data_IF_524521192227
#
_entry.id   IF_524521192227
#
_cell.length_a   1.000
_cell.length_b   1.000
_cell.length_c   1.000
_cell.angle_alpha   90.00
_cell.angle_beta   90.00
_cell.angle_gamma   90.00
#
_symmetry.space_group_name_H-M   'P 1'
#
loop_
_entity.id
_entity.type
_entity.pdbx_description
1 polymer ?
#
# COMPACT_ATOMS: atom_id res chain seq x y z
N UNK A 1 -25.97 -1.90 -1.92
CA UNK A 1 -24.47 -2.60 -2.64
C UNK A 1 -23.37 -1.66 -1.81
N UNK A 2 -23.61 -1.42 -0.72
CA UNK A 2 -22.57 -0.16 -0.60
C UNK A 2 -21.27 -0.59 0.80
N UNK A 3 -21.57 -1.97 0.52
CA UNK A 3 -20.35 -2.72 1.84
C UNK A 3 -18.91 -3.46 1.17
N UNK A 4 -19.44 -3.54 -0.10
CA UNK A 4 -17.56 -4.25 -0.53
C UNK A 4 -16.98 -2.94 -0.97
N UNK A 5 -16.80 -1.72 -0.82
CA UNK A 5 -15.94 -0.53 -1.02
C UNK A 5 -15.99 0.07 0.23
N UNK A 6 -16.50 -0.39 1.47
CA UNK A 6 -15.76 0.34 2.74
C UNK A 6 -14.73 -0.23 2.88
N UNK A 7 -13.39 0.63 3.28
CA UNK A 7 -12.54 0.29 4.25
C UNK A 7 -11.95 -0.26 5.63
N UNK A 8 -13.25 -0.01 6.19
CA UNK A 8 -13.50 -1.03 7.71
C UNK A 8 -13.64 -2.11 7.46
N UNK A 9 -14.17 -2.94 6.51
CA UNK A 9 -15.10 -3.77 6.03
C UNK A 9 -13.90 -4.88 5.27
N UNK A 10 -13.37 -4.21 4.82
CA UNK A 10 -11.92 -4.78 3.62
C UNK A 10 -11.03 -5.33 4.73
N UNK A 11 -10.67 -4.21 5.60
CA UNK A 11 -9.79 -4.58 6.88
C UNK A 11 -10.15 -5.70 7.38
N UNK A 12 -11.13 -5.62 8.24
CA UNK A 12 -12.02 -7.17 9.12
C UNK A 12 -11.87 -8.12 8.83
N UNK A 13 -12.84 -8.19 7.06
CA UNK A 13 -11.68 -9.20 6.26
C UNK A 13 -10.68 -9.95 6.02
N UNK A 14 -9.92 -9.20 5.68
CA UNK A 14 -8.38 -9.24 5.34
C UNK A 14 -7.67 -9.90 6.87
N UNK A 15 -8.30 -8.94 7.65
CA UNK A 15 -7.67 -9.90 9.27
C UNK A 15 -8.26 -11.04 9.52
N UNK A 16 -9.67 -11.05 9.18
CA UNK A 16 -9.90 -12.46 9.70
C UNK A 16 -9.42 -13.14 8.91
N UNK A 17 -9.03 -13.21 7.98
CA UNK A 17 -8.48 -14.37 6.62
C UNK A 17 -6.98 -14.50 7.03
N UNK A 18 -6.08 -13.50 6.94
CA UNK A 18 -4.85 -13.68 7.05
C UNK A 18 -4.07 -13.29 8.47
N UNK A 19 -4.96 -12.79 9.35
CA UNK A 19 -4.43 -12.80 11.02
C UNK A 19 -3.50 -11.77 10.57
N UNK A 20 -3.18 -10.86 9.85
CA UNK A 20 -2.70 -9.57 9.75
C UNK A 20 -1.18 -9.60 9.59
N UNK A 21 -0.80 -11.00 9.18
CA UNK A 21 0.41 -11.46 8.53
C UNK A 21 0.42 -10.63 6.78
N UNK A 22 1.94 -10.22 6.54
CA UNK A 22 2.44 -9.68 5.57
C UNK A 22 2.86 -10.89 4.51
N UNK A 23 1.66 -10.42 2.99
CA UNK A 23 1.70 -11.30 2.21
C UNK A 23 2.79 -11.57 1.13
N UNK A 24 3.70 -10.76 1.43
CA UNK A 24 5.15 -10.16 0.50
C UNK A 24 6.30 -10.79 1.51
N UNK A 25 6.05 -10.65 2.91
CA UNK A 25 7.40 -10.73 3.49
C UNK A 25 7.50 -11.97 5.11
N UNK A 26 5.66 -12.01 4.93
CA UNK A 26 5.39 -12.78 6.34
C UNK A 26 5.58 -12.29 7.61
N UNK A 27 5.86 -10.69 7.75
CA UNK A 27 6.21 -10.48 9.06
C UNK A 27 4.67 -10.39 9.26
N UNK A 28 4.12 -10.53 11.03
CA UNK A 28 3.27 -10.41 11.80
C UNK A 28 2.64 -8.69 12.26
N UNK A 29 2.78 -7.92 11.22
CA UNK A 29 2.03 -6.76 11.75
C UNK A 29 1.44 -6.28 12.49
N UNK A 30 0.15 -6.87 12.30
CA UNK A 30 -0.69 -6.73 13.58
C UNK A 30 -0.62 -7.34 14.81
N UNK A 31 -0.17 -8.34 14.78
CA UNK A 31 0.57 -8.86 16.39
C UNK A 31 1.81 -7.80 16.71
N UNK A 32 2.68 -7.22 16.56
CA UNK A 32 3.55 -5.96 16.35
C UNK A 32 3.07 -4.50 16.48
N UNK A 33 1.63 -4.44 15.76
CA UNK A 33 0.87 -3.47 16.27
C UNK A 33 0.00 -3.51 17.96
N UNK A 34 -0.23 -4.74 18.06
CA UNK A 34 -1.07 -5.10 19.52
C UNK A 34 0.20 -4.70 20.77
N UNK A 35 1.23 -5.73 20.55
CA UNK A 35 2.38 -5.35 21.40
C UNK A 35 2.76 -3.49 21.46
N UNK A 36 2.87 -3.05 20.37
CA UNK A 36 3.41 -1.98 21.06
C UNK A 36 1.97 -0.78 21.38
N UNK A 37 1.03 -1.19 20.69
CA UNK A 37 -0.12 -0.37 21.70
C UNK A 37 -0.50 -0.31 22.84
N UNK A 38 0.09 -1.25 23.57
CA UNK A 38 -0.08 -2.01 24.88
C UNK A 38 0.62 -1.89 25.92
N UNK A 39 2.34 -1.65 25.03
CA UNK A 39 3.41 -0.78 25.83
C UNK A 39 3.05 0.15 26.60
N UNK A 40 3.88 0.98 27.36
CA UNK A 40 4.28 2.10 27.96
C UNK A 40 4.69 2.88 26.65
N UNK A 41 4.46 4.27 26.84
CA UNK A 41 4.96 4.59 25.57
C UNK A 41 6.65 5.47 25.55
N UNK A 42 6.97 5.29 26.92
CA UNK A 42 8.30 5.17 27.24
C UNK A 42 9.15 3.89 26.27
N UNK A 43 8.55 2.49 26.41
CA UNK A 43 9.21 1.47 25.81
C UNK A 43 9.28 1.56 23.84
N UNK A 44 8.25 2.41 23.46
CA UNK A 44 7.45 1.83 21.95
C UNK A 44 8.60 2.11 21.48
N UNK A 45 9.65 3.42 21.58
CA UNK A 45 10.88 3.79 20.73
C UNK A 45 11.49 2.65 20.58
N UNK A 46 12.30 2.22 21.26
CA UNK A 46 12.94 0.59 21.49
C UNK A 46 12.49 -0.46 20.44
N UNK A 47 10.93 0.09 21.04
CA UNK A 47 9.79 -1.49 20.28
C UNK A 47 10.02 -1.28 18.52
N UNK A 48 10.80 -0.09 18.11
CA UNK A 48 10.36 0.11 16.34
C UNK A 48 11.43 -0.07 16.15
N UNK A 49 12.46 0.74 16.91
CA UNK A 49 14.10 0.62 16.23
C UNK A 49 14.54 -0.34 15.61
N UNK A 50 14.34 -1.81 16.86
CA UNK A 50 14.35 -2.99 16.63
C UNK A 50 13.51 -3.86 15.69
N UNK A 51 12.97 -3.26 15.10
CA UNK A 51 11.67 -4.28 13.86
C UNK A 51 12.41 -3.11 12.57
N UNK A 52 11.69 -4.09 11.55
CA UNK A 52 11.30 -3.62 9.86
C UNK A 52 10.64 -2.15 9.77
N UNK A 53 10.37 -1.49 10.85
CA UNK A 53 9.43 -0.13 10.85
C UNK A 53 10.52 0.83 10.78
N UNK A 54 11.57 0.39 11.23
CA UNK A 54 12.65 1.80 11.22
C UNK A 54 13.07 2.45 10.39
N UNK A 55 13.03 1.41 9.05
CA UNK A 55 13.35 2.14 7.31
C UNK A 55 12.39 3.36 7.48
N UNK A 56 10.86 3.47 8.18
CA UNK A 56 9.94 4.60 7.81
C UNK A 56 10.47 6.02 8.30
N UNK A 57 9.82 7.25 8.03
CA UNK A 57 10.41 8.34 8.08
C UNK A 57 10.28 8.49 9.67
N UNK A 58 11.58 9.22 10.01
CA UNK A 58 10.96 9.61 11.82
C UNK A 58 9.61 10.18 12.13
N UNK A 59 8.81 11.29 11.19
CA UNK A 59 7.54 11.68 11.42
C UNK A 59 6.73 10.51 11.40
N UNK A 60 6.61 9.29 11.00
CA UNK A 60 5.51 8.19 10.92
C UNK A 60 6.64 7.71 12.14
N UNK A 61 7.67 7.66 12.45
CA UNK A 61 7.71 6.67 13.52
C UNK A 61 7.20 7.61 14.66
N UNK A 62 7.13 8.73 15.20
CA UNK A 62 6.76 9.55 15.81
C UNK A 62 5.33 9.59 16.35
N UNK A 63 4.51 9.83 15.34
CA UNK A 63 3.25 9.34 15.12
C UNK A 63 2.99 7.71 16.26
N UNK A 64 3.69 6.64 15.10
CA UNK A 64 3.97 5.72 16.07
C UNK A 64 3.80 5.82 17.62
N UNK A 65 5.06 6.20 18.12
CA UNK A 65 5.01 6.33 19.51
C UNK A 65 3.72 6.73 20.06
N UNK A 66 3.58 8.36 19.79
CA UNK A 66 2.45 8.77 20.58
C UNK A 66 1.23 8.02 20.73
N UNK A 67 0.94 8.10 19.30
CA UNK A 67 -0.43 6.81 19.35
C UNK A 67 -0.49 6.05 18.21
N UNK A 68 -0.06 5.00 18.58
CA UNK A 68 0.26 3.88 17.27
C UNK A 68 -1.53 3.16 17.02
N UNK A 69 -1.84 3.28 15.67
CA UNK A 69 -3.06 2.93 15.33
C UNK A 69 -2.52 1.59 14.15
N UNK A 70 -3.52 0.84 13.94
CA UNK A 70 -3.41 -0.43 13.34
C UNK A 70 -2.53 -0.39 11.50
N UNK A 71 -3.12 1.14 11.23
CA UNK A 71 -2.68 1.12 9.75
C UNK A 71 -1.06 1.92 9.61
N UNK A 72 -0.43 2.16 10.85
CA UNK A 72 0.99 2.07 11.18
C UNK A 72 1.69 0.84 10.41
N UNK A 73 1.07 -0.18 11.12
CA UNK A 73 1.89 -1.53 10.71
C UNK A 73 1.54 -2.33 9.43
N UNK A 74 0.08 -2.16 9.25
CA UNK A 74 -0.55 -2.81 8.08
C UNK A 74 -1.74 -2.41 7.15
N UNK A 75 -1.66 -2.56 6.23
CA UNK A 75 -2.87 -2.17 5.03
C UNK A 75 -3.27 -2.94 4.79
N UNK A 76 -4.66 -2.82 3.64
CA UNK A 76 -5.05 -3.69 2.68
C UNK A 76 -4.66 -3.16 1.21
N UNK A 77 -4.37 -4.22 0.99
CA UNK A 77 -3.96 -3.64 -0.87
C UNK A 77 -4.60 -4.73 -1.86
N UNK A 78 -4.64 -4.22 -3.16
CA UNK A 78 -5.36 -5.39 -4.33
C UNK A 78 -3.89 -6.33 -4.51
N UNK A 79 -4.67 -7.34 -5.26
CA UNK A 79 -3.47 -8.49 -5.26
C UNK A 79 -3.09 -8.08 -6.83
N UNK A 80 -4.39 -8.01 -7.80
CA UNK A 80 -4.38 -7.10 -9.04
C UNK A 80 -4.45 -5.82 -8.67
N UNK A 81 -3.96 -5.17 -9.08
CA UNK A 81 -4.39 -3.39 -9.18
C UNK A 81 -5.29 -2.76 -9.46
N UNK A 82 -5.97 -2.07 -9.29
CA UNK A 82 -7.17 -1.43 -9.84
C UNK A 82 -7.07 -1.05 -11.38
N UNK A 83 -5.73 -0.42 -11.38
CA UNK A 83 -5.48 0.65 -13.06
C UNK A 83 -5.12 -0.74 -13.68
N UNK A 84 -5.04 -2.16 -13.62
CA UNK A 84 -4.81 -3.18 -14.80
C UNK A 84 -5.98 -3.97 -14.79
N UNK A 85 -7.06 -3.29 -14.36
CA UNK A 85 -8.51 -4.26 -13.65
C UNK A 85 -9.03 -5.05 -12.75
N UNK A 86 -8.11 -4.77 -11.51
CA UNK A 86 -8.33 -5.12 -10.02
C UNK A 86 -9.64 -4.53 -9.59
N UNK A 87 -10.24 -3.69 -10.47
CA UNK A 87 -11.14 -3.26 -9.07
C UNK A 87 -12.22 -3.47 -8.80
N UNK A 88 -12.23 -4.92 -8.93
CA UNK A 88 -13.68 -5.50 -8.32
C UNK A 88 -13.25 -5.72 -6.91
N UNK A 89 -13.76 -5.45 -5.76
CA UNK A 89 -13.16 -5.30 -4.14
C UNK A 89 -13.73 -6.79 -4.40
N UNK A 90 -13.36 -7.88 -4.61
CA UNK A 90 -14.02 -9.12 -4.29
C UNK A 90 -12.23 -9.51 -3.27
N UNK A 91 -13.13 -9.94 -2.14
CA UNK A 91 -11.99 -10.46 -1.27
C UNK A 91 -11.12 -11.42 -1.40
N UNK A 92 -11.31 -11.74 -2.63
CA UNK A 92 -10.08 -12.75 -3.18
C UNK A 92 -8.96 -11.96 -3.96
N UNK A 93 -9.14 -10.43 -4.15
CA UNK A 93 -7.95 -9.54 -4.94
C UNK A 93 -7.85 -8.65 -3.75
N UNK A 94 -8.06 -9.23 -2.61
CA UNK A 94 -7.18 -8.26 -1.46
C UNK A 94 -6.10 -9.02 -0.69
N UNK A 95 -4.96 -8.29 0.30
CA UNK A 95 -3.89 -9.17 0.69
C UNK A 95 -3.33 -7.82 1.91
N UNK A 96 -3.29 -8.53 2.82
CA UNK A 96 -2.07 -7.90 3.76
C UNK A 96 -1.08 -7.60 3.73
N UNK A 97 -0.79 -6.09 3.25
CA UNK A 97 0.82 -5.87 3.60
C UNK A 97 1.51 -4.64 4.31
N UNK A 98 2.49 -5.28 5.32
CA UNK A 98 2.93 -4.25 6.57
C UNK A 98 3.41 -2.90 5.53
N UNK A 99 3.49 -1.90 6.06
CA UNK A 99 3.74 -0.94 5.85
C UNK A 99 5.09 -0.36 5.11
N UNK A 100 6.02 -1.28 5.63
CA UNK A 100 6.84 -1.23 4.65
C UNK A 100 6.86 -1.56 3.15
N UNK A 101 6.15 -2.95 3.19
CA UNK A 101 5.97 -3.24 1.46
C UNK A 101 5.20 -2.63 0.98
N UNK A 102 3.91 -2.21 1.40
CA UNK A 102 2.77 -1.38 0.78
C UNK A 102 3.47 -0.10 0.06
N UNK A 103 4.18 0.56 0.79
CA UNK A 103 4.88 1.79 0.55
C UNK A 103 6.07 1.49 -0.52
N UNK A 104 6.80 0.70 -0.26
CA UNK A 104 7.29 -0.12 -2.21
C UNK A 104 6.70 -0.83 -3.19
N UNK A 105 5.31 -1.17 -2.71
CA UNK A 105 4.70 -1.64 -4.00
C UNK A 105 3.99 -0.17 -4.33
N UNK A 106 3.65 0.31 -3.65
CA UNK A 106 3.02 1.98 -4.18
C UNK A 106 4.02 2.91 -4.72
N UNK A 107 5.29 3.37 -4.47
CA UNK A 107 6.26 3.25 -5.28
C UNK A 107 6.52 3.06 -6.72
N UNK A 108 6.25 2.25 -6.83
CA UNK A 108 6.62 1.05 -8.31
C UNK A 108 5.58 1.13 -9.03
N UNK A 109 4.64 0.87 -8.50
CA UNK A 109 3.19 1.46 -9.04
C UNK A 109 3.00 2.51 -9.51
N UNK A 110 3.58 3.39 -8.98
CA UNK A 110 3.85 5.02 -9.34
C UNK A 110 4.34 5.10 -10.42
N UNK A 111 5.59 5.02 -10.70
CA UNK A 111 6.66 4.60 -11.48
C UNK A 111 5.93 4.08 -13.15
N UNK A 112 5.38 2.96 -12.84
CA UNK A 112 4.91 1.92 -13.74
C UNK A 112 3.56 2.49 -14.61
N UNK A 113 3.01 3.50 -13.31
CA UNK A 113 2.01 4.60 -14.44
C UNK A 113 2.39 5.62 -15.07
N UNK A 114 3.46 5.96 -14.23
CA UNK A 114 4.29 7.23 -15.29
C UNK A 114 4.80 7.18 -16.14
N UNK A 115 5.57 5.77 -16.69
CA UNK A 115 6.18 5.30 -17.27
C UNK A 115 4.72 4.78 -18.42
N UNK A 116 3.84 4.38 -18.79
CA UNK A 116 2.54 4.23 -19.47
C UNK A 116 2.30 5.33 -20.09
N UNK A 117 1.58 6.56 -18.77
CA UNK A 117 1.40 7.99 -19.64
C UNK A 117 2.78 8.42 -20.75
N UNK A 118 3.57 8.02 -20.53
CA UNK A 118 4.81 8.38 -21.27
C UNK A 118 5.01 7.72 -22.42
N UNK A 119 4.57 6.41 -22.77
CA UNK A 119 4.80 5.75 -23.70
C UNK A 119 3.20 6.11 -24.30
N UNK A 120 1.96 5.32 -23.99
CA UNK A 120 0.89 6.44 -24.65
C UNK A 120 1.40 8.05 -25.15
N UNK A 121 1.55 8.85 -24.62
CA UNK A 121 2.35 10.18 -25.19
C UNK A 121 2.67 10.02 -26.26
N UNK A 122 3.85 9.14 -26.38
CA UNK A 122 4.68 9.28 -27.42
C UNK A 122 4.24 8.14 -28.77
N UNK A 123 3.20 7.13 -28.11
CA UNK A 123 2.72 6.39 -29.69
C UNK A 123 1.81 7.59 -29.86
N UNK A 124 1.00 8.83 -29.23
CA UNK A 124 -0.34 9.39 -30.09
C UNK A 124 0.91 10.52 -31.14
N UNK A 125 1.68 10.60 -30.54
CA UNK A 125 2.21 11.87 -31.22
C UNK A 125 3.25 10.64 -32.29
N UNK A 126 3.48 9.95 -32.48
CA UNK A 126 4.07 9.11 -33.31
C UNK A 126 3.12 8.39 -34.45
N UNK A 127 1.98 8.33 -33.86
CA UNK A 127 0.55 8.21 -34.89
C UNK A 127 -0.16 8.92 -35.81
N UNK A 128 0.42 10.44 -35.26
CA UNK A 128 -0.12 11.36 -35.54
C UNK A 128 0.63 11.73 -36.72
N UNK A 129 0.19 11.70 -38.25
CA UNK A 129 1.00 12.01 -39.59
C UNK A 129 1.01 13.21 -40.33
N UNK A 130 -0.57 13.90 -39.37
CA UNK A 130 -0.98 15.64 -39.84
C UNK A 130 -0.36 16.23 -39.83
N UNK A 131 0.59 16.24 -39.11
CA UNK A 131 1.87 17.47 -39.37
C UNK A 131 2.79 17.15 -40.68
N UNK A 132 2.56 16.26 -41.23
CA UNK A 132 3.59 15.79 -42.27
C UNK A 132 3.13 16.02 -43.48
N UNK A 133 1.97 16.57 -43.49
CA UNK A 133 0.97 16.67 -44.98
C UNK A 133 1.03 17.99 -45.11
N UNK A 134 1.13 19.10 -44.20
CA UNK A 134 0.81 20.04 -43.99
C UNK A 134 1.83 21.06 -44.73
N UNK A 135 3.20 20.61 -45.16
CA UNK A 135 4.15 20.89 -46.15
C UNK A 135 3.75 21.19 -47.59
N UNK A 136 2.91 22.06 -48.15
CA UNK A 136 2.94 22.86 -49.63
C UNK A 136 2.62 23.96 -49.77
#
# INVERSE_FOLDING_TARGET
FQLRSSQTYMRSRVLEAEQGVCQHCGLHAHELFLKVRDAPPSQRKEMLENTWLAQLSLKQLNEMIRAPVEGHFWQVDHIRPVYKGGGQCSLDNLQTLCTVCHRSRTAQQARERSQMRKSVKASKVASDITRFFIRK
#
